data_IF_106084672533
#
_entry.id   IF_106084672533
#
_cell.length_a   1.000
_cell.length_b   1.000
_cell.length_c   1.000
_cell.angle_alpha   90.00
_cell.angle_beta   90.00
_cell.angle_gamma   90.00
#
_symmetry.space_group_name_H-M   'P 1'
#
loop_
_entity.id
_entity.type
_entity.pdbx_description
1 polymer ?
#
# COMPACT_ATOMS: atom_id res chain seq x y z
N UNK A 1 -7.59 -22.87 -21.32
CA UNK A 1 -7.01 -23.97 -20.80
C UNK A 1 -6.57 -23.83 -19.73
N UNK A 2 -7.11 -23.69 -18.75
CA UNK A 2 -6.34 -22.96 -17.19
C UNK A 2 -5.58 -23.98 -16.75
N UNK A 3 -4.63 -23.90 -15.85
CA UNK A 3 -3.36 -24.60 -15.37
C UNK A 3 -4.19 -25.58 -14.67
N UNK A 4 -5.11 -25.53 -13.82
CA UNK A 4 -5.68 -26.59 -13.32
C UNK A 4 -6.79 -27.96 -14.12
N UNK A 5 -6.92 -27.48 -15.03
CA UNK A 5 -7.76 -27.99 -15.73
C UNK A 5 -6.49 -28.65 -16.80
N UNK A 6 -5.86 -28.78 -16.85
CA UNK A 6 -4.41 -29.04 -17.68
C UNK A 6 -3.69 -30.16 -16.60
N UNK A 7 -3.26 -29.70 -15.78
CA UNK A 7 -2.78 -30.53 -14.32
C UNK A 7 -3.95 -31.89 -13.72
N UNK A 8 -4.89 -31.63 -13.77
CA UNK A 8 -5.92 -32.48 -13.77
C UNK A 8 -6.08 -33.27 -14.31
N UNK A 9 -6.04 -33.31 -16.21
CA UNK A 9 -6.64 -34.52 -17.03
C UNK A 9 -5.28 -34.87 -17.63
N UNK A 10 -4.28 -34.77 -17.05
CA UNK A 10 -2.83 -34.97 -17.31
C UNK A 10 -2.89 -36.50 -16.26
N UNK A 11 -1.87 -37.42 -17.05
CA UNK A 11 -2.17 -38.73 -16.14
C UNK A 11 -0.54 -38.33 -14.83
N UNK A 12 -1.03 -38.84 -13.77
CA UNK A 12 0.03 -38.77 -12.42
C UNK A 12 1.89 -39.31 -13.25
N UNK A 13 1.59 -40.10 -14.47
CA UNK A 13 3.52 -40.64 -14.89
C UNK A 13 3.61 -39.51 -15.19
N UNK A 14 3.17 -38.67 -15.74
CA UNK A 14 3.43 -37.38 -16.92
C UNK A 14 4.05 -36.79 -15.66
N UNK A 15 3.06 -36.26 -14.62
CA UNK A 15 3.24 -35.30 -13.68
C UNK A 15 4.68 -35.85 -12.88
N UNK A 16 4.85 -36.95 -12.19
CA UNK A 16 5.41 -37.83 -11.71
C UNK A 16 7.57 -37.17 -12.92
N UNK A 17 6.90 -37.72 -13.97
CA UNK A 17 8.05 -37.51 -14.43
C UNK A 17 8.90 -35.95 -14.94
N UNK A 18 7.70 -35.00 -15.02
CA UNK A 18 7.97 -33.40 -14.56
C UNK A 18 8.66 -33.17 -13.83
N UNK A 19 7.88 -33.91 -12.44
CA UNK A 19 8.82 -33.65 -11.26
C UNK A 19 9.81 -34.41 -11.03
N UNK A 20 10.34 -35.56 -11.41
CA UNK A 20 11.60 -36.03 -11.26
C UNK A 20 12.40 -35.31 -12.30
N UNK A 21 12.10 -34.83 -13.47
CA UNK A 21 12.87 -33.74 -14.53
C UNK A 21 13.53 -32.31 -13.54
N UNK A 22 12.60 -32.04 -12.67
CA UNK A 22 12.92 -30.47 -12.06
C UNK A 22 13.76 -30.94 -10.86
N UNK A 23 13.15 -31.75 -10.22
CA UNK A 23 13.85 -32.24 -9.15
C UNK A 23 15.64 -32.41 -9.11
N UNK A 24 15.46 -33.52 -9.81
CA UNK A 24 17.24 -33.80 -10.52
C UNK A 24 17.73 -32.95 -11.53
N UNK A 25 17.23 -31.80 -11.73
CA UNK A 25 18.51 -30.51 -12.03
C UNK A 25 17.92 -29.31 -11.26
N UNK A 26 17.71 -29.59 -9.84
CA UNK A 26 17.57 -28.36 -9.35
C UNK A 26 17.95 -29.00 -7.55
N UNK A 27 19.34 -28.21 -7.14
CA UNK A 27 19.98 -28.78 -6.00
C UNK A 27 18.65 -28.23 -4.74
N UNK A 28 18.52 -27.63 -5.05
CA UNK A 28 17.66 -26.76 -3.61
C UNK A 28 16.26 -27.88 -3.88
N UNK A 29 15.53 -27.88 -4.40
CA UNK A 29 14.43 -29.06 -4.73
C UNK A 29 14.89 -30.40 -4.83
N UNK A 30 15.89 -31.01 -4.93
CA UNK A 30 16.61 -32.09 -3.89
C UNK A 30 16.78 -32.12 -2.42
N UNK A 31 17.38 -30.87 -2.34
CA UNK A 31 18.05 -30.81 -0.72
C UNK A 31 16.23 -30.86 0.09
N UNK A 32 15.09 -30.41 -0.17
CA UNK A 32 13.69 -30.16 0.19
C UNK A 32 13.07 -31.32 0.22
N UNK A 33 13.15 -32.13 -1.21
CA UNK A 33 12.66 -33.63 -1.04
C UNK A 33 13.09 -34.27 -0.09
N UNK A 34 14.30 -34.34 -0.17
CA UNK A 34 15.48 -35.27 1.17
C UNK A 34 14.56 -34.95 2.07
N UNK A 35 14.58 -33.54 2.77
CA UNK A 35 13.83 -33.25 4.46
C UNK A 35 12.66 -33.55 4.64
N UNK A 36 11.60 -33.52 3.28
CA UNK A 36 10.44 -34.05 3.27
C UNK A 36 10.70 -35.61 3.93
N UNK A 37 10.39 -36.52 2.86
CA UNK A 37 10.93 -37.32 2.76
C UNK A 37 11.30 -38.36 4.26
N UNK A 38 12.25 -37.59 5.04
CA UNK A 38 12.94 -37.69 6.21
C UNK A 38 11.95 -37.91 7.35
N UNK A 39 11.23 -36.54 7.18
CA UNK A 39 10.20 -36.00 8.01
C UNK A 39 8.82 -36.79 7.78
N UNK A 40 8.25 -37.26 7.23
CA UNK A 40 7.48 -38.31 6.65
C UNK A 40 7.39 -39.53 7.32
N UNK A 41 9.07 -40.33 7.11
CA UNK A 41 9.66 -41.69 7.10
C UNK A 41 9.60 -41.94 8.93
N UNK A 42 10.40 -40.80 9.73
CA UNK A 42 10.82 -40.47 11.11
C UNK A 42 9.47 -40.38 11.59
N UNK A 43 9.85 -41.50 12.98
CA UNK A 43 8.80 -41.23 13.84
C UNK A 43 8.91 -40.06 14.24
N UNK A 44 7.42 -39.25 15.07
CA UNK A 44 7.53 -38.51 15.86
C UNK A 44 8.76 -37.83 16.89
N UNK A 45 9.57 -37.15 16.24
CA UNK A 45 10.91 -37.07 17.65
C UNK A 45 10.18 -35.70 18.14
N UNK A 46 9.74 -36.04 19.42
CA UNK A 46 9.37 -34.56 20.58
C UNK A 46 10.49 -33.86 20.44
N UNK A 47 10.47 -32.50 19.96
CA UNK A 47 11.17 -31.63 19.81
C UNK A 47 11.01 -31.07 21.79
N UNK A 48 11.89 -31.45 22.66
CA UNK A 48 11.82 -30.53 23.89
C UNK A 48 11.95 -28.82 23.68
N UNK A 49 11.28 -28.52 24.71
CA UNK A 49 10.76 -27.15 24.56
C UNK A 49 12.08 -26.50 24.98
N UNK A 50 13.42 -27.17 25.58
CA UNK A 50 14.56 -26.05 25.74
C UNK A 50 15.19 -26.19 24.59
N UNK A 51 15.39 -26.75 23.62
CA UNK A 51 15.50 -26.77 22.43
C UNK A 51 15.51 -25.67 21.14
N UNK A 52 13.92 -25.90 21.52
CA UNK A 52 13.37 -24.25 21.26
C UNK A 52 13.69 -23.01 21.40
N UNK A 53 13.81 -22.86 23.13
CA UNK A 53 13.64 -21.21 23.90
C UNK A 53 15.54 -21.42 23.96
N UNK A 54 16.24 -22.69 23.18
CA UNK A 54 17.69 -22.36 23.20
C UNK A 54 18.43 -21.43 21.73
N UNK A 55 17.13 -21.91 20.93
CA UNK A 55 17.04 -21.19 19.52
C UNK A 55 16.73 -19.82 19.60
N UNK A 56 15.96 -19.96 20.36
CA UNK A 56 15.73 -18.19 20.68
C UNK A 56 16.48 -17.14 21.41
N UNK A 57 17.39 -17.70 22.21
CA UNK A 57 17.72 -17.34 23.39
C UNK A 57 19.82 -16.90 22.42
N UNK A 58 19.73 -18.26 21.67
CA UNK A 58 20.95 -17.98 20.88
C UNK A 58 20.99 -16.95 19.51
N UNK A 59 19.40 -17.09 18.89
CA UNK A 59 19.47 -15.61 17.86
C UNK A 59 19.34 -14.51 18.48
N UNK A 60 18.23 -14.21 19.44
CA UNK A 60 18.69 -12.81 20.12
C UNK A 60 19.77 -12.73 20.37
N UNK A 61 20.53 -13.40 21.15
CA UNK A 61 22.12 -12.72 21.50
C UNK A 61 22.78 -12.45 20.79
N UNK A 62 22.81 -13.30 19.25
CA UNK A 62 23.98 -12.86 18.41
C UNK A 62 23.06 -11.56 17.52
N UNK A 63 22.13 -10.97 17.29
CA UNK A 63 21.66 -10.21 16.38
C UNK A 63 21.15 -8.67 17.61
N UNK A 64 21.09 -9.34 18.71
CA UNK A 64 21.52 -8.02 19.59
C UNK A 64 22.76 -7.43 19.60
N UNK A 65 24.05 -8.19 19.88
CA UNK A 65 25.49 -7.81 19.72
C UNK A 65 25.64 -7.42 18.46
N UNK A 66 24.76 -7.87 17.34
CA UNK A 66 25.26 -7.02 16.38
C UNK A 66 24.81 -5.60 15.90
N UNK A 67 23.19 -5.88 16.24
CA UNK A 67 22.54 -4.21 16.57
C UNK A 67 23.20 -3.49 17.33
N UNK A 68 23.87 -3.56 18.27
CA UNK A 68 24.12 -2.73 19.41
C UNK A 68 25.94 -2.69 18.80
N UNK A 69 26.40 -3.14 17.76
CA UNK A 69 27.95 -2.96 17.37
C UNK A 69 27.73 -2.18 15.96
N UNK A 70 26.33 -1.34 15.85
CA UNK A 70 26.09 -0.13 14.73
C UNK A 70 26.30 0.78 15.42
N UNK A 71 28.13 1.77 15.30
CA UNK A 71 28.21 2.52 15.53
C UNK A 71 27.70 3.95 14.56
N UNK A 72 26.19 4.38 14.99
CA UNK A 72 25.61 5.50 14.40
C UNK A 72 26.06 6.43 14.07
N UNK A 73 27.20 6.94 15.41
CA UNK A 73 28.37 7.94 14.61
C UNK A 73 29.24 8.01 14.15
N UNK A 74 29.43 6.84 13.89
CA UNK A 74 30.72 6.73 12.87
C UNK A 74 30.10 5.18 11.94
N UNK A 75 29.40 5.18 11.06
CA UNK A 75 28.81 4.44 10.45
C UNK A 75 29.82 3.71 9.15
N UNK A 76 29.74 2.77 9.07
CA UNK A 76 30.86 2.26 7.60
C UNK A 76 30.95 2.67 6.22
N UNK A 77 31.23 3.83 6.64
CA UNK A 77 31.88 4.93 5.45
C UNK A 77 32.12 4.22 4.01
N UNK A 78 33.49 3.27 4.33
CA UNK A 78 33.91 2.49 3.17
C UNK A 78 32.60 1.60 2.05
N UNK A 79 31.91 1.50 2.98
CA UNK A 79 30.99 0.24 2.52
C UNK A 79 29.31 1.04 2.14
N UNK A 80 29.44 2.26 2.68
CA UNK A 80 28.07 3.17 2.34
C UNK A 80 27.96 3.77 0.72
N UNK A 81 26.47 2.94 0.28
CA UNK A 81 26.81 3.77 -1.08
C UNK A 81 25.07 4.78 -1.23
N UNK A 82 25.09 5.46 -1.52
CA UNK A 82 24.35 7.23 -1.68
C UNK A 82 22.98 6.28 -2.73
N UNK A 83 21.67 6.60 -2.14
CA UNK A 83 20.75 6.20 -2.86
C UNK A 83 20.69 7.02 -4.26
N UNK A 84 20.68 7.70 -4.49
CA UNK A 84 20.86 9.55 -5.16
C UNK A 84 21.91 10.21 -5.65
N UNK A 85 22.11 10.52 -6.91
CA UNK A 85 23.06 12.00 -6.67
C UNK A 85 22.50 13.22 -6.41
N UNK A 86 23.50 13.47 -5.77
CA UNK A 86 22.81 15.05 -5.04
C UNK A 86 23.58 15.57 -3.81
N UNK A 87 22.92 16.50 -3.37
CA UNK A 87 23.88 17.23 -2.31
C UNK A 87 22.75 15.94 -1.29
N UNK A 88 23.28 15.80 -0.12
CA UNK A 88 22.73 14.78 1.20
C UNK A 88 22.69 16.04 2.58
N UNK A 89 21.97 15.56 2.78
CA UNK A 89 22.10 16.87 4.79
C UNK A 89 23.09 15.72 5.27
N UNK A 90 23.90 16.13 6.14
CA UNK A 90 25.08 14.80 6.93
C UNK A 90 24.11 14.38 7.93
N UNK A 91 23.34 14.39 8.50
CA UNK A 91 22.15 13.82 9.34
C UNK A 91 21.85 12.69 8.19
N UNK A 92 21.21 12.85 7.30
CA UNK A 92 20.36 12.02 6.52
C UNK A 92 21.77 10.99 6.04
N UNK A 93 23.03 11.73 5.58
CA UNK A 93 24.00 10.10 5.16
C UNK A 93 24.19 9.74 6.49
N UNK A 94 24.25 9.71 7.26
CA UNK A 94 24.39 8.99 8.18
C UNK A 94 23.41 8.25 9.06
N UNK A 95 22.31 8.39 8.31
CA UNK A 95 21.05 7.83 8.84
C UNK A 95 20.70 6.87 7.80
N UNK A 96 21.36 6.85 6.43
CA UNK A 96 21.41 6.28 5.33
C UNK A 96 22.47 5.25 5.78
N UNK A 97 23.75 5.47 6.09
CA UNK A 97 24.53 4.88 6.28
C UNK A 97 24.48 3.72 6.82
N UNK A 98 23.67 3.88 8.38
CA UNK A 98 23.53 3.18 9.38
C UNK A 98 22.20 2.17 8.78
N UNK A 99 21.47 2.61 8.18
CA UNK A 99 20.15 1.87 7.34
C UNK A 99 20.91 0.61 7.16
N UNK A 100 22.00 1.19 5.96
CA UNK A 100 22.65 -0.32 5.11
C UNK A 100 23.09 -0.98 5.99
N UNK A 101 23.47 -0.71 6.92
CA UNK A 101 24.46 -1.65 8.02
C UNK A 101 23.43 -2.35 8.62
N UNK A 102 22.22 -1.79 9.20
CA UNK A 102 21.32 -3.15 9.60
C UNK A 102 20.69 -4.05 8.34
N UNK A 103 19.97 -3.57 7.17
CA UNK A 103 19.89 -4.10 5.95
C UNK A 103 20.89 -4.72 5.88
N UNK A 104 22.18 -5.10 5.97
CA UNK A 104 23.07 -5.93 5.70
C UNK A 104 22.93 -7.18 6.80
N UNK A 105 23.03 -7.16 8.20
CA UNK A 105 22.44 -7.50 9.51
C UNK A 105 21.08 -8.50 8.86
N UNK A 106 20.09 -8.20 8.76
CA UNK A 106 18.91 -8.69 8.21
C UNK A 106 18.70 -9.29 6.77
N UNK A 107 19.53 -9.23 5.90
CA UNK A 107 19.97 -9.83 4.90
C UNK A 107 20.59 -11.57 5.26
N UNK A 108 21.46 -11.08 5.82
CA UNK A 108 22.42 -12.45 6.76
C UNK A 108 21.55 -12.80 7.28
N UNK A 109 20.30 -12.62 8.15
CA UNK A 109 19.23 -13.34 8.68
C UNK A 109 18.17 -14.20 7.92
N UNK A 110 17.98 -13.60 6.54
CA UNK A 110 17.31 -13.84 5.93
C UNK A 110 17.76 -15.09 4.86
N UNK A 111 19.06 -14.71 4.82
CA UNK A 111 19.81 -15.98 3.93
C UNK A 111 19.82 -17.03 4.96
N UNK A 112 20.11 -17.24 6.30
CA UNK A 112 19.99 -18.41 7.54
C UNK A 112 18.90 -18.57 7.25
N UNK A 113 17.63 -18.28 7.73
CA UNK A 113 16.22 -18.38 7.26
C UNK A 113 15.67 -19.23 6.14
N UNK A 114 15.87 -19.01 4.76
CA UNK A 114 15.38 -19.43 3.33
C UNK A 114 16.73 -20.78 3.73
N UNK A 115 18.00 -21.40 4.08
CA UNK A 115 18.47 -22.24 4.45
C UNK A 115 17.51 -23.46 5.10
N UNK A 116 16.98 -22.60 6.29
CA UNK A 116 16.01 -23.73 7.04
C UNK A 116 14.90 -24.43 6.34
N UNK A 117 14.24 -23.28 6.00
CA UNK A 117 13.37 -23.58 4.65
C UNK A 117 13.99 -24.52 4.12
N UNK A 118 14.77 -24.66 3.08
CA UNK A 118 15.13 -25.58 2.16
C UNK A 118 15.25 -27.02 3.32
N UNK A 119 16.06 -26.50 4.17
CA UNK A 119 16.39 -28.14 5.11
C UNK A 119 14.49 -28.02 6.15
N UNK A 120 12.86 -28.21 5.61
CA UNK A 120 12.29 -28.17 6.46
C UNK A 120 12.11 -28.29 8.00
N UNK A 121 13.01 -26.78 8.63
CA UNK A 121 13.34 -26.57 10.22
C UNK A 121 12.01 -25.82 9.97
N UNK A 122 10.84 -25.51 10.51
CA UNK A 122 9.83 -24.66 10.74
C UNK A 122 9.67 -24.14 12.53
N UNK A 123 10.11 -25.14 13.11
CA UNK A 123 10.62 -25.16 14.49
C UNK A 123 11.62 -24.05 14.64
N UNK A 124 12.99 -24.56 13.79
CA UNK A 124 14.11 -23.53 14.07
C UNK A 124 13.57 -22.21 13.25
N UNK A 125 13.16 -22.24 12.39
CA UNK A 125 12.59 -20.96 11.38
C UNK A 125 12.16 -20.02 12.67
N UNK A 126 10.50 -20.14 13.52
CA UNK A 126 9.84 -19.63 14.42
C UNK A 126 10.57 -19.49 15.21
N UNK A 127 11.44 -19.89 16.06
CA UNK A 127 12.46 -19.36 17.28
C UNK A 127 13.24 -18.43 16.65
N UNK A 128 14.02 -18.50 15.45
CA UNK A 128 14.89 -17.65 15.11
C UNK A 128 14.30 -16.36 14.84
N UNK A 129 12.87 -16.22 14.49
CA UNK A 129 12.31 -15.42 13.97
C UNK A 129 11.93 -14.79 15.41
N UNK A 130 11.44 -15.19 16.55
CA UNK A 130 11.23 -14.87 17.65
C UNK A 130 11.93 -14.30 18.03
N UNK A 131 13.45 -14.88 18.43
CA UNK A 131 14.73 -14.30 18.70
C UNK A 131 15.11 -12.97 18.55
N UNK A 132 14.87 -12.94 17.08
CA UNK A 132 15.34 -11.30 15.95
C UNK A 132 14.24 -10.45 16.61
N UNK A 133 12.83 -10.95 16.49
CA UNK A 133 11.81 -9.61 17.17
C UNK A 133 12.42 -9.34 18.62
N UNK A 134 12.67 -10.22 19.57
CA UNK A 134 12.99 -9.98 21.02
C UNK A 134 14.41 -8.84 21.14
N UNK A 135 15.22 -9.18 19.68
CA UNK A 135 16.46 -8.42 19.28
C UNK A 135 16.64 -6.97 19.21
N UNK A 136 15.62 -6.94 18.63
CA UNK A 136 14.82 -5.63 17.99
C UNK A 136 14.21 -4.92 19.37
N UNK A 137 13.90 -5.19 20.03
CA UNK A 137 12.98 -4.81 20.97
C UNK A 137 14.03 -4.45 22.01
N UNK A 138 14.95 -5.23 22.44
CA UNK A 138 16.15 -5.07 23.47
C UNK A 138 17.44 -4.72 22.79
N UNK A 139 17.60 -3.86 21.88
CA UNK A 139 18.39 -3.09 21.13
C UNK A 139 18.28 -1.59 22.23
N UNK A 140 19.69 -1.69 23.09
CA UNK A 140 20.07 -0.27 23.09
C UNK A 140 21.15 0.16 22.60
N UNK A 141 20.82 1.02 21.26
CA UNK A 141 22.21 1.73 20.40
C UNK A 141 21.63 3.32 20.85
N UNK A 142 23.02 3.88 21.05
CA UNK A 142 22.97 5.21 21.50
C UNK A 142 23.04 5.92 19.41
N UNK A 143 22.53 6.87 19.67
CA UNK A 143 22.70 7.69 18.76
C UNK A 143 22.26 9.67 18.91
N UNK A 144 23.37 9.96 19.45
CA UNK A 144 23.62 11.29 19.91
C UNK A 144 24.11 12.05 18.52
N UNK A 145 23.67 11.54 17.19
CA UNK A 145 23.70 12.78 16.50
C UNK A 145 22.25 12.99 16.41
N UNK A 146 21.19 11.82 16.74
CA UNK A 146 20.10 12.05 16.44
C UNK A 146 19.19 11.86 14.88
N UNK A 147 19.82 10.97 14.38
CA UNK A 147 19.70 10.56 12.96
C UNK A 147 18.30 9.64 12.49
N UNK A 148 18.11 8.79 13.76
CA UNK A 148 17.17 8.04 13.76
C UNK A 148 15.92 8.87 15.21
N UNK A 149 14.59 8.91 14.77
CA UNK A 149 13.80 9.16 15.73
C UNK A 149 13.22 8.05 17.33
N UNK A 150 13.06 6.94 16.79
CA UNK A 150 13.79 5.67 17.19
C UNK A 150 14.40 4.49 16.49
N UNK A 151 15.59 4.22 16.95
CA UNK A 151 16.22 3.08 16.17
C UNK A 151 15.49 1.51 16.16
N UNK A 152 14.61 1.36 17.31
CA UNK A 152 14.28 0.10 17.86
C UNK A 152 12.71 0.08 16.58
N UNK A 153 11.85 1.05 16.30
CA UNK A 153 11.27 1.17 15.51
C UNK A 153 11.43 1.18 14.22
N UNK A 154 12.57 1.34 13.94
CA UNK A 154 13.60 1.64 12.45
C UNK A 154 13.66 -0.31 12.28
N UNK A 155 14.34 -0.66 13.36
CA UNK A 155 14.56 -2.16 13.39
C UNK A 155 13.24 -3.23 13.28
N UNK A 156 12.06 -2.80 13.89
CA UNK A 156 10.83 -3.45 14.22
C UNK A 156 10.44 -3.49 12.38
N UNK A 157 10.54 -2.38 11.54
CA UNK A 157 10.02 -2.42 10.64
C UNK A 157 10.68 -3.30 9.60
N UNK A 158 12.60 -3.26 9.76
CA UNK A 158 13.37 -4.29 9.16
C UNK A 158 12.98 -5.49 9.08
N UNK A 159 12.42 -5.86 10.42
CA UNK A 159 12.18 -6.96 11.15
C UNK A 159 10.65 -7.99 10.43
N UNK A 160 10.17 -6.98 10.23
CA UNK A 160 8.36 -6.46 9.60
C UNK A 160 8.37 -7.42 8.47
N UNK A 161 9.73 -6.46 7.38
CA UNK A 161 9.58 -6.59 5.95
C UNK A 161 10.29 -8.11 6.10
N UNK A 162 11.27 -8.66 6.70
CA UNK A 162 12.45 -9.47 6.73
C UNK A 162 11.48 -10.94 6.70
N UNK A 163 10.19 -10.98 7.81
CA UNK A 163 9.33 -11.85 8.28
C UNK A 163 8.55 -12.11 6.93
N UNK A 164 7.94 -10.81 6.54
CA UNK A 164 7.19 -10.80 5.24
C UNK A 164 7.73 -11.70 4.08
N UNK A 165 8.84 -11.59 4.10
CA UNK A 165 10.04 -12.31 2.71
C UNK A 165 9.83 -13.55 2.96
N UNK A 166 10.74 -13.61 4.51
CA UNK A 166 10.12 -15.21 4.84
C UNK A 166 8.70 -16.49 5.28
N UNK A 167 7.69 -15.38 5.19
CA UNK A 167 6.40 -15.80 5.14
C UNK A 167 6.13 -15.80 3.65
N UNK A 168 6.66 -15.34 2.49
CA UNK A 168 5.91 -15.81 1.09
C UNK A 168 6.89 -16.95 0.85
N UNK A 169 8.30 -17.48 1.49
CA UNK A 169 9.36 -18.58 0.82
C UNK A 169 8.06 -19.50 1.82
N UNK A 170 8.21 -19.11 3.05
CA UNK A 170 7.56 -20.75 3.34
C UNK A 170 5.78 -20.68 2.77
N UNK A 171 5.38 -19.98 2.37
CA UNK A 171 4.15 -20.54 1.12
C UNK A 171 4.21 -21.01 -0.14
N UNK A 172 5.37 -21.47 -0.60
CA UNK A 172 5.89 -21.57 -1.80
C UNK A 172 6.34 -23.12 -1.03
N UNK A 173 6.68 -23.91 -0.05
CA UNK A 173 7.55 -24.44 0.32
C UNK A 173 6.94 -25.47 0.89
N UNK A 174 7.13 -27.23 0.62
CA UNK A 174 6.83 -28.11 0.79
C UNK A 174 7.06 -28.38 2.32
N UNK A 175 6.15 -28.79 3.03
CA UNK A 175 6.26 -29.02 4.76
C UNK A 175 5.54 -30.13 4.78
N UNK A 176 5.72 -31.27 5.51
CA UNK A 176 5.38 -32.33 6.05
C UNK A 176 4.49 -31.57 7.36
N UNK A 177 3.44 -32.22 7.52
CA UNK A 177 1.94 -31.91 8.41
C UNK A 177 2.71 -32.04 9.93
N UNK A 178 3.69 -33.06 10.28
CA UNK A 178 4.13 -33.25 11.59
C UNK A 178 4.76 -32.41 11.90
N UNK A 179 5.67 -31.54 10.94
CA UNK A 179 6.58 -30.58 11.93
C UNK A 179 5.86 -29.24 11.63
N UNK A 180 4.55 -29.36 10.99
CA UNK A 180 4.01 -27.95 11.32
C UNK A 180 3.31 -27.96 12.19
N UNK A 181 2.67 -29.00 13.06
CA UNK A 181 1.90 -29.10 13.74
C UNK A 181 3.56 -28.36 15.46
N UNK A 182 4.05 -29.65 15.41
CA UNK A 182 5.60 -29.34 16.14
C UNK A 182 5.87 -27.74 16.45
N UNK A 183 5.69 -26.86 15.23
CA UNK A 183 6.19 -25.92 15.36
C UNK A 183 5.06 -24.73 16.19
N UNK A 184 3.74 -25.21 15.59
CA UNK A 184 2.51 -24.39 16.26
C UNK A 184 2.95 -24.57 17.94
N UNK A 185 2.68 -26.07 17.82
CA UNK A 185 3.08 -26.18 19.60
C UNK A 185 3.70 -25.43 20.24
N UNK A 186 5.43 -25.54 19.77
CA UNK A 186 6.68 -24.94 20.10
C UNK A 186 6.14 -23.59 20.43
N UNK A 187 5.55 -22.51 19.34
CA UNK A 187 4.95 -21.39 19.62
C UNK A 187 4.49 -20.88 20.60
N UNK A 188 3.16 -21.79 20.79
CA UNK A 188 1.95 -22.16 21.98
C UNK A 188 2.41 -21.79 23.20
N UNK A 189 3.58 -23.16 23.47
CA UNK A 189 4.56 -23.25 24.92
C UNK A 189 4.97 -22.17 25.05
N UNK A 190 5.54 -21.32 23.97
CA UNK A 190 6.80 -20.29 24.48
C UNK A 190 5.60 -19.44 24.56
N UNK A 191 4.28 -18.73 23.84
CA UNK A 191 3.92 -17.96 24.69
C UNK A 191 3.33 -18.26 25.93
N UNK A 192 2.92 -18.88 26.24
CA UNK A 192 2.40 -19.28 27.34
C UNK A 192 3.23 -19.34 28.94
N UNK A 193 4.57 -19.41 28.32
CA UNK A 193 5.88 -19.27 29.40
C UNK A 193 6.26 -18.03 29.55
N UNK A 194 6.93 -17.44 28.50
CA UNK A 194 7.34 -16.27 28.25
C UNK A 194 6.52 -14.78 28.03
N UNK A 195 5.35 -15.32 27.21
CA UNK A 195 4.00 -14.05 27.07
C UNK A 195 2.68 -14.16 27.16
N UNK A 196 2.72 -14.73 28.37
CA UNK A 196 1.46 -14.96 29.01
C UNK A 196 -0.13 -14.29 28.72
N UNK A 197 -0.14 -14.23 27.91
CA UNK A 197 -1.96 -13.09 27.85
C UNK A 197 -1.38 -12.02 26.71
N UNK A 198 -0.28 -11.92 26.25
CA UNK A 198 0.26 -10.90 25.66
C UNK A 198 -0.40 -10.80 23.88
N UNK A 199 -1.26 -10.14 23.69
CA UNK A 199 -1.84 -10.31 22.36
C UNK A 199 -1.34 -9.26 21.36
N UNK A 200 -0.48 -8.63 21.58
CA UNK A 200 0.46 -8.28 20.58
C UNK A 200 1.21 -9.05 19.77
N UNK A 201 2.17 -9.70 21.25
CA UNK A 201 3.15 -10.80 20.56
C UNK A 201 3.02 -11.66 19.63
N UNK A 202 1.72 -12.76 20.04
CA UNK A 202 1.03 -13.33 18.88
C UNK A 202 0.82 -12.85 17.73
N UNK A 203 -0.06 -11.27 17.63
CA UNK A 203 -0.40 -11.07 16.56
C UNK A 203 1.07 -10.54 15.46
N UNK A 204 2.03 -10.21 15.58
CA UNK A 204 3.02 -10.13 15.08
C UNK A 204 3.88 -11.27 14.43
N UNK A 205 3.52 -12.55 15.14
CA UNK A 205 3.38 -13.65 14.04
C UNK A 205 1.81 -14.43 13.29
N UNK A 206 1.41 -13.30 13.52
CA UNK A 206 -0.26 -13.99 12.96
C UNK A 206 -0.29 -14.85 11.65
N UNK A 207 0.96 -13.72 10.13
CA UNK A 207 0.69 -14.13 8.94
C UNK A 207 1.51 -15.59 9.13
N UNK A 208 2.76 -15.48 10.19
CA UNK A 208 3.76 -16.65 9.88
C UNK A 208 3.17 -17.84 9.82
N UNK A 209 2.08 -18.28 11.04
CA UNK A 209 0.81 -19.02 11.59
C UNK A 209 0.06 -19.28 10.84
N UNK A 210 -0.30 -18.85 10.09
CA UNK A 210 -1.26 -18.62 8.66
C UNK A 210 -0.51 -19.38 7.69
N UNK A 211 0.49 -18.84 7.25
CA UNK A 211 1.47 -19.46 6.24
C UNK A 211 1.72 -21.23 6.22
N UNK A 212 1.94 -21.23 7.66
CA UNK A 212 2.30 -22.92 8.03
C UNK A 212 1.08 -23.59 8.24
N UNK A 213 -0.48 -22.83 8.65
CA UNK A 213 -1.92 -23.42 8.86
C UNK A 213 -1.99 -23.79 7.31
N UNK A 214 -2.65 -23.34 6.50
CA UNK A 214 -2.41 -23.66 5.10
C UNK A 214 -2.06 -24.69 4.07
N UNK A 215 -0.80 -25.03 5.22
CA UNK A 215 -0.47 -26.24 4.79
C UNK A 215 -0.63 -27.42 5.50
N UNK A 216 -1.45 -27.65 6.43
CA UNK A 216 -2.10 -28.63 7.37
C UNK A 216 -3.31 -28.70 6.74
N UNK A 217 -3.64 -30.20 6.82
CA UNK A 217 -5.28 -30.78 6.66
C UNK A 217 -5.95 -31.27 7.83
N UNK A 218 -5.06 -30.61 9.29
CA UNK A 218 -5.41 -30.47 10.59
C UNK A 218 -5.87 -29.65 10.77
N UNK A 219 -6.76 -28.45 10.61
CA UNK A 219 -7.24 -27.49 11.12
C UNK A 219 -7.56 -27.43 12.27
N UNK A 220 -8.46 -28.71 12.67
CA UNK A 220 -9.27 -28.23 14.24
C UNK A 220 -7.98 -28.66 15.43
N UNK A 221 -6.96 -29.51 14.89
CA UNK A 221 -5.93 -29.67 16.00
C UNK A 221 -5.47 -28.44 16.49
N UNK A 222 -5.15 -27.52 15.42
CA UNK A 222 -3.89 -25.92 15.35
C UNK A 222 -5.37 -25.20 16.22
N UNK A 223 -6.03 -25.23 15.83
CA UNK A 223 -7.23 -24.04 16.86
C UNK A 223 -7.43 -25.11 18.45
N UNK A 224 -7.20 -26.46 18.54
CA UNK A 224 -7.24 -26.85 19.95
C UNK A 224 -6.11 -26.43 20.93
N UNK A 225 -4.89 -26.79 19.80
CA UNK A 225 -3.68 -25.77 20.74
C UNK A 225 -3.77 -24.12 20.55
N UNK A 226 -4.69 -23.83 20.39
CA UNK A 226 -4.46 -22.10 20.35
C UNK A 226 -5.14 -22.07 21.76
N UNK A 227 -6.77 -22.97 21.92
CA UNK A 227 -7.93 -22.97 22.76
C UNK A 227 -7.27 -23.37 23.82
N UNK A 228 -6.13 -24.54 23.90
CA UNK A 228 -5.21 -24.89 24.85
C UNK A 228 -4.16 -24.25 25.73
N UNK A 229 -4.06 -23.01 24.81
CA UNK A 229 -2.74 -21.91 25.44
C UNK A 229 -3.59 -20.69 26.35
N UNK A 230 -2.60 -19.56 26.21
CA UNK A 230 -3.04 -18.78 26.40
C UNK A 230 -3.44 -17.66 25.70
N UNK A 231 -2.74 -18.18 24.42
CA UNK A 231 -2.78 -16.90 23.21
C UNK A 231 -4.54 -16.78 23.20
N UNK A 232 -5.01 -15.68 23.15
CA UNK A 232 -6.59 -15.52 22.82
C UNK A 232 -6.68 -15.12 21.81
N UNK A 233 -8.04 -15.57 21.31
CA UNK A 233 -8.53 -15.63 19.68
C UNK A 233 -8.15 -14.45 18.81
N UNK A 234 -8.68 -12.86 20.00
CA UNK A 234 -8.80 -11.56 19.49
C UNK A 234 -7.38 -11.19 18.68
N UNK A 235 -5.98 -12.06 19.44
CA UNK A 235 -4.77 -11.78 18.98
C UNK A 235 -4.55 -12.26 17.49
N UNK A 236 -5.35 -13.44 17.45
CA UNK A 236 -4.87 -14.23 15.74
C UNK A 236 -6.16 -14.13 15.22
N UNK A 237 -6.83 -12.98 14.91
CA UNK A 237 -8.22 -13.10 14.39
C UNK A 237 -8.28 -13.58 12.85
N UNK A 238 -7.18 -13.50 12.23
CA UNK A 238 -7.17 -14.37 10.69
C UNK A 238 -7.04 -15.09 10.47
N UNK A 239 -6.07 -15.98 11.62
CA UNK A 239 -5.55 -17.59 11.69
C UNK A 239 -7.24 -18.17 12.44
N UNK A 240 -7.39 -17.42 13.41
CA UNK A 240 -8.69 -18.21 13.40
C UNK A 240 -9.97 -18.26 12.79
N UNK A 241 -10.26 -17.20 11.85
CA UNK A 241 -10.72 -17.64 10.37
C UNK A 241 -10.64 -18.54 9.33
N UNK A 242 -8.96 -18.41 9.15
CA UNK A 242 -8.43 -19.34 8.28
C UNK A 242 -8.92 -20.78 8.48
N UNK A 243 -8.51 -21.28 9.99
CA UNK A 243 -8.60 -22.27 10.49
C UNK A 243 -10.50 -22.76 10.84
N UNK A 244 -11.05 -22.14 10.69
CA UNK A 244 -12.45 -22.18 10.77
C UNK A 244 -13.09 -22.53 9.33
N UNK A 245 -12.59 -21.71 8.39
CA UNK A 245 -12.58 -21.97 6.88
C UNK A 245 -12.28 -23.23 6.40
N UNK A 246 -10.63 -23.29 6.94
CA UNK A 246 -10.45 -25.11 6.57
C UNK A 246 -11.27 -26.11 6.80
N UNK A 247 -11.45 -25.95 8.03
CA UNK A 247 -12.31 -27.45 9.16
C UNK A 247 -13.63 -26.91 8.59
N UNK A 248 -14.52 -26.39 7.67
CA UNK A 248 -15.61 -26.54 7.23
C UNK A 248 -16.30 -26.07 8.48
N UNK A 249 -16.07 -25.28 9.66
CA UNK A 249 -17.12 -24.68 10.28
C UNK A 249 -17.73 -23.57 9.93
N UNK A 250 -18.38 -23.47 9.25
CA UNK A 250 -19.22 -22.10 8.41
C UNK A 250 -20.10 -21.36 9.76
N UNK A 251 -20.41 -21.64 10.73
CA UNK A 251 -21.12 -21.26 11.53
C UNK A 251 -19.95 -20.54 12.78
N UNK A 252 -18.76 -20.83 13.10
CA UNK A 252 -17.84 -20.47 13.99
C UNK A 252 -16.90 -19.17 13.00
N UNK A 253 -16.76 -20.02 11.81
CA UNK A 253 -16.38 -18.84 11.29
C UNK A 253 -16.98 -17.33 10.95
N UNK A 254 -18.14 -17.68 10.85
CA UNK A 254 -19.26 -16.28 10.89
C UNK A 254 -19.06 -15.85 11.68
N UNK A 255 -19.39 -17.00 13.23
CA UNK A 255 -19.23 -16.04 14.61
C UNK A 255 -18.57 -14.91 14.96
N UNK A 256 -16.77 -15.86 14.13
CA UNK A 256 -15.57 -15.42 14.77
C UNK A 256 -15.36 -13.70 13.67
N UNK A 257 -16.01 -14.01 12.44
CA UNK A 257 -15.81 -12.50 11.45
C UNK A 257 -16.79 -11.56 11.86
N UNK A 258 -17.95 -11.97 12.53
CA UNK A 258 -18.45 -10.70 12.92
C UNK A 258 -18.02 -9.97 14.81
N UNK A 259 -17.12 -10.76 15.23
CA UNK A 259 -16.85 -10.65 16.52
C UNK A 259 -15.20 -9.66 16.39
N UNK A 260 -14.41 -10.01 15.03
CA UNK A 260 -13.14 -9.27 14.93
C UNK A 260 -13.28 -8.31 13.84
N UNK A 261 -14.05 -8.04 12.65
CA UNK A 261 -14.35 -7.22 11.83
C UNK A 261 -14.42 -6.01 11.97
N UNK A 262 -14.29 -5.36 13.28
CA UNK A 262 -14.28 -3.84 13.95
C UNK A 262 -12.72 -3.65 13.96
N UNK A 263 -11.64 -4.28 14.59
CA UNK A 263 -10.77 -4.69 15.14
C UNK A 263 -10.00 -5.15 14.10
N UNK A 264 -9.93 -5.56 13.22
CA UNK A 264 -9.60 -6.39 12.23
C UNK A 264 -9.62 -6.26 10.73
N UNK A 265 -9.10 -4.98 10.06
CA UNK A 265 -9.46 -4.60 8.27
C UNK A 265 -9.71 -6.38 7.42
N UNK A 266 -8.71 -7.06 7.41
CA UNK A 266 -8.83 -8.38 6.57
C UNK A 266 -10.07 -9.34 6.91
N UNK A 267 -10.32 -9.40 7.91
CA UNK A 267 -11.42 -9.82 8.49
C UNK A 267 -12.69 -9.51 8.24
N UNK A 268 -12.76 -8.10 8.07
CA UNK A 268 -13.78 -7.18 7.63
C UNK A 268 -13.87 -7.06 6.23
N UNK A 269 -12.75 -7.37 4.94
CA UNK A 269 -13.14 -7.62 4.08
C UNK A 269 -13.79 -8.97 3.84
N UNK A 270 -12.84 -10.20 4.34
CA UNK A 270 -13.91 -10.89 4.24
C UNK A 270 -15.01 -11.44 4.39
N UNK A 271 -15.88 -11.06 5.90
CA UNK A 271 -17.18 -11.06 5.91
C UNK A 271 -18.01 -9.79 5.12
N UNK A 272 -17.54 -8.78 4.25
CA UNK A 272 -18.10 -8.27 3.51
C UNK A 272 -18.40 -8.77 2.31
N UNK A 273 -17.36 -9.83 1.90
CA UNK A 273 -17.49 -10.40 0.68
C UNK A 273 -18.34 -11.78 1.08
N UNK A 274 -18.29 -12.54 1.71
CA UNK A 274 -19.36 -13.63 2.24
C UNK A 274 -20.72 -12.63 2.04
N UNK A 275 -21.02 -11.69 2.75
CA UNK A 275 -22.14 -11.22 2.88
C UNK A 275 -22.53 -10.47 1.58
N UNK A 276 -21.63 -10.20 0.53
CA UNK A 276 -22.33 -10.08 -0.53
C UNK A 276 -22.47 -10.93 -1.59
N UNK A 277 -22.43 -12.11 -1.44
CA UNK A 277 -22.40 -13.50 -1.83
C UNK A 277 -23.78 -14.02 -1.27
N UNK A 278 -23.71 -13.87 0.01
CA UNK A 278 -25.09 -14.16 0.73
C UNK A 278 -26.33 -13.92 1.17
N UNK A 279 -26.04 -12.56 1.48
CA UNK A 279 -27.26 -11.64 2.02
C UNK A 279 -26.69 -10.02 2.38
N UNK A 280 -27.60 -9.44 0.87
CA UNK A 280 -27.22 -8.14 0.99
C UNK A 280 -27.75 -7.53 1.85
N UNK A 281 -28.40 -7.53 2.42
CA UNK A 281 -28.88 -6.88 3.80
C UNK A 281 -28.13 -6.66 4.63
N UNK A 282 -27.41 -7.72 4.94
CA UNK A 282 -26.32 -7.67 6.22
C UNK A 282 -24.96 -7.10 5.63
N UNK A 283 -24.59 -7.00 4.46
CA UNK A 283 -23.54 -6.35 3.64
C UNK A 283 -23.79 -4.82 3.90
N UNK A 284 -24.96 -4.02 3.81
CA UNK A 284 -25.44 -3.25 3.72
C UNK A 284 -25.32 -2.58 4.63
N UNK A 285 -25.32 -3.15 6.33
CA UNK A 285 -25.50 -2.78 7.43
C UNK A 285 -23.80 -2.52 7.75
N UNK A 286 -23.06 -3.95 7.82
CA UNK A 286 -21.98 -3.79 7.75
C UNK A 286 -21.22 -2.94 7.33
N UNK A 287 -21.45 -2.88 5.79
CA UNK A 287 -20.35 -1.83 4.68
C UNK A 287 -20.39 -0.33 5.49
N UNK A 288 -21.47 0.30 5.77
CA UNK A 288 -22.47 1.37 6.16
C UNK A 288 -21.36 1.78 7.57
N UNK A 289 -21.55 0.29 8.46
CA UNK A 289 -20.83 1.09 9.62
C UNK A 289 -19.12 1.07 9.41
N UNK A 290 -18.33 0.01 8.71
CA UNK A 290 -16.77 0.37 8.42
C UNK A 290 -17.00 1.68 7.79
N UNK A 291 -17.77 2.01 6.59
CA UNK A 291 -16.77 3.49 5.99
C UNK A 291 -17.27 4.51 6.68
N UNK A 292 -18.24 4.51 8.26
CA UNK A 292 -18.34 5.29 8.79
C UNK A 292 -16.56 5.79 9.36
N UNK A 293 -16.05 4.24 10.18
CA UNK A 293 -14.95 3.98 10.95
C UNK A 293 -13.76 4.92 9.77
N UNK A 294 -13.71 4.50 8.54
CA UNK A 294 -12.75 5.06 7.82
C UNK A 294 -12.82 5.71 6.36
N UNK A 295 -13.45 6.34 6.11
CA UNK A 295 -14.14 6.62 4.90
C UNK A 295 -13.05 6.56 3.66
N UNK A 296 -11.81 6.90 3.71
CA UNK A 296 -10.90 7.37 2.94
C UNK A 296 -10.47 5.77 2.60
N UNK A 297 -10.12 4.70 2.80
CA UNK A 297 -9.87 3.18 3.29
C UNK A 297 -11.13 2.52 2.21
N UNK A 298 -12.41 2.44 3.28
CA UNK A 298 -13.81 1.64 2.57
C UNK A 298 -14.08 2.25 1.33
N UNK A 299 -13.81 3.51 1.34
CA UNK A 299 -15.00 4.04 0.29
C UNK A 299 -14.00 3.36 -1.48
N UNK A 300 -12.37 3.15 -0.92
CA UNK A 300 -11.62 2.27 -1.66
C UNK A 300 -12.20 0.78 -2.12
N UNK A 301 -12.27 0.34 -1.20
CA UNK A 301 -12.28 -0.94 -1.23
C UNK A 301 -14.14 -1.55 -1.53
N UNK A 302 -14.90 -0.59 -1.19
CA UNK A 302 -16.76 -0.70 -1.11
C UNK A 302 -16.44 -0.54 -2.90
N UNK A 303 -15.84 0.07 -3.48
CA UNK A 303 -16.34 1.02 -5.01
C UNK A 303 -16.79 0.04 -5.96
N UNK A 304 -16.07 -1.53 -6.05
CA UNK A 304 -16.48 -2.24 -6.84
C UNK A 304 -17.72 -2.98 -6.01
N UNK A 305 -18.28 -3.59 -5.15
CA UNK A 305 -19.38 -3.82 -4.57
C UNK A 305 -20.63 -2.76 -4.44
N UNK A 306 -20.75 -1.26 -4.51
CA UNK A 306 -21.75 -0.51 -4.45
C UNK A 306 -22.27 -0.22 -5.92
N UNK A 307 -23.39 -0.57 -5.20
CA UNK A 307 -24.45 -0.28 -6.65
C UNK A 307 -26.21 0.87 -6.34
N UNK A 308 -26.81 1.56 -7.33
CA UNK A 308 -27.57 2.33 -6.70
C UNK A 308 -28.92 1.09 -6.55
N UNK A 309 -28.80 -0.01 -6.86
CA UNK A 309 -29.76 -0.83 -6.68
C UNK A 309 -29.41 -1.55 -5.56
N UNK A 310 -28.63 -2.10 -4.66
CA UNK A 310 -28.06 -2.71 -4.00
C UNK A 310 -28.22 -1.43 -2.84
N UNK A 311 -27.61 -0.39 -2.63
CA UNK A 311 -28.20 0.53 -1.48
C UNK A 311 -27.88 2.49 -2.03
N UNK A 312 -28.42 2.99 -2.58
CA UNK A 312 -28.54 4.55 -3.14
C UNK A 312 -27.43 5.29 -2.07
N UNK A 313 -27.79 5.48 -0.85
CA UNK A 313 -26.74 6.33 0.18
C UNK A 313 -25.94 6.05 -0.05
N UNK A 314 -25.14 4.68 0.31
CA UNK A 314 -23.87 4.03 0.70
C UNK A 314 -22.97 4.56 -1.36
N UNK A 315 -23.62 3.93 -2.35
CA UNK A 315 -23.51 4.49 -3.39
C UNK A 315 -22.79 5.86 -3.68
N UNK A 316 -24.02 6.67 -3.11
CA UNK A 316 -23.37 7.97 -3.14
C UNK A 316 -22.61 8.64 -2.28
N UNK A 317 -22.02 8.14 -0.90
CA UNK A 317 -21.43 7.93 -0.08
C UNK A 317 -20.04 7.75 -0.62
N UNK A 318 -20.11 6.36 -1.18
CA UNK A 318 -18.37 5.93 -1.76
C UNK A 318 -17.80 6.66 -2.99
N UNK A 319 -18.73 6.84 -3.54
CA UNK A 319 -18.76 7.66 -4.97
C UNK A 319 -18.00 9.51 -4.14
N UNK A 320 -18.76 9.96 -3.32
CA UNK A 320 -18.44 11.23 -2.84
C UNK A 320 -17.28 11.32 -2.53
N UNK A 321 -16.91 10.03 -1.64
CA UNK A 321 -15.88 10.40 -0.38
C UNK A 321 -14.66 10.11 -1.90
N UNK A 322 -14.51 9.12 -3.05
CA UNK A 322 -13.50 8.87 -4.27
C UNK A 322 -13.33 10.15 -4.83
N UNK A 323 -14.59 11.02 -5.13
CA UNK A 323 -14.49 12.73 -5.58
C UNK A 323 -13.87 13.32 -5.12
N UNK A 324 -13.56 13.24 -3.54
CA UNK A 324 -12.90 14.66 -2.96
C UNK A 324 -11.25 14.14 -2.61
N UNK A 325 -11.00 12.69 -2.89
CA UNK A 325 -9.94 11.83 -2.30
C UNK A 325 -8.73 11.92 -3.40
N UNK A 326 -9.55 11.46 -4.72
CA UNK A 326 -8.64 10.80 -5.87
C UNK A 326 -8.91 11.99 -7.29
N UNK A 327 -10.33 12.83 -6.58
CA UNK A 327 -9.84 14.61 -7.65
C UNK A 327 -10.45 13.61 -9.04
N UNK A 328 -11.02 12.59 -9.35
CA UNK A 328 -11.50 12.37 -10.70
C UNK A 328 -12.82 12.19 -11.04
N UNK A 329 -13.28 13.05 -12.00
CA UNK A 329 -14.69 13.68 -12.61
C UNK A 329 -15.23 12.35 -13.26
N UNK A 330 -14.63 11.13 -13.40
CA UNK A 330 -15.15 10.16 -13.62
C UNK A 330 -16.34 9.36 -12.05
N UNK A 331 -15.69 9.36 -10.88
CA UNK A 331 -16.24 9.23 -9.57
C UNK A 331 -17.54 10.02 -9.62
N UNK A 332 -17.13 11.33 -10.15
CA UNK A 332 -18.35 12.56 -9.85
C UNK A 332 -19.13 12.25 -10.92
N UNK A 333 -19.31 11.57 -12.13
CA UNK A 333 -20.57 12.08 -13.06
C UNK A 333 -21.31 10.22 -12.31
N UNK A 334 -20.38 9.43 -11.74
CA UNK A 334 -21.44 8.33 -10.65
C UNK A 334 -22.39 9.02 -10.35
N UNK A 335 -22.12 10.14 -9.33
CA UNK A 335 -23.11 10.25 -7.99
C UNK A 335 -24.38 11.63 -8.82
N UNK A 336 -23.61 11.91 -10.11
CA UNK A 336 -24.19 13.44 -10.06
C UNK A 336 -25.52 13.48 -10.60
N UNK A 337 -26.17 12.46 -11.05
CA UNK A 337 -27.68 12.38 -11.12
C UNK A 337 -28.47 12.62 -9.61
N UNK A 338 -27.70 11.75 -8.16
CA UNK A 338 -28.23 11.60 -7.13
C UNK A 338 -28.18 12.40 -6.13
N UNK A 339 -26.74 13.52 -6.36
CA UNK A 339 -27.06 14.41 -5.16
C UNK A 339 -28.02 15.47 -5.48
N UNK A 340 -28.71 16.21 -4.30
CA UNK A 340 -29.54 16.76 -4.30
C UNK A 340 -28.75 18.36 -4.37
N UNK A 341 -29.20 19.27 -4.49
CA UNK A 341 -28.44 20.71 -4.24
C UNK A 341 -27.65 21.23 -3.34
N UNK A 342 -28.17 20.49 -2.44
CA UNK A 342 -27.28 21.32 -0.79
C UNK A 342 -25.85 20.16 -0.73
N UNK A 343 -25.92 18.96 -1.31
CA UNK A 343 -24.90 17.54 -1.48
C UNK A 343 -24.23 18.23 -2.43
N UNK A 344 -24.23 18.90 -3.89
CA UNK A 344 -23.96 19.28 -4.36
C UNK A 344 -23.07 20.74 -3.94
N UNK A 345 -23.84 21.77 -3.35
CA UNK A 345 -22.89 22.79 -2.62
C UNK A 345 -21.63 22.85 -2.18
N UNK A 346 -22.12 21.63 -1.33
CA UNK A 346 -21.40 20.72 -0.01
C UNK A 346 -20.17 20.47 -0.47
N UNK A 347 -20.44 19.37 -1.39
CA UNK A 347 -19.03 18.70 -2.55
C UNK A 347 -18.11 20.19 -3.31
N UNK A 348 -18.53 21.00 -3.68
CA UNK A 348 -17.64 22.09 -4.42
C UNK A 348 -17.03 22.93 -2.57
N UNK A 349 -17.75 22.93 -2.17
CA UNK A 349 -16.98 23.72 -0.65
C UNK A 349 -15.92 22.56 -0.35
N UNK A 350 -16.08 21.08 -0.41
CA UNK A 350 -14.85 20.68 0.43
C UNK A 350 -13.87 20.11 -0.68
N UNK A 351 -13.85 20.57 -1.69
CA UNK A 351 -13.24 20.99 -2.71
C UNK A 351 -12.56 21.93 -2.80
N UNK A 352 -12.45 22.99 -2.03
CA UNK A 352 -12.34 24.51 -2.36
C UNK A 352 -11.13 24.94 -2.87
N UNK A 353 -9.96 23.84 -1.95
CA UNK A 353 -8.64 24.44 -2.29
C UNK A 353 -8.27 24.18 -3.47
N UNK A 354 -8.94 23.39 -4.56
CA UNK A 354 -8.72 22.19 -6.06
C UNK A 354 -9.61 22.84 -6.62
N UNK A 355 -8.75 24.32 -6.82
CA UNK A 355 -10.22 24.97 -8.25
C UNK A 355 -10.22 24.65 -9.70
N UNK A 356 -9.51 24.02 -9.79
CA UNK A 356 -9.17 23.41 -11.30
C UNK A 356 -9.88 21.98 -10.99
N UNK A 357 -10.17 21.27 -10.14
CA UNK A 357 -11.23 20.35 -10.38
C UNK A 357 -12.07 20.80 -9.83
N UNK A 358 -12.82 21.93 -9.25
CA UNK A 358 -14.13 22.70 -9.01
C UNK A 358 -14.39 22.74 -10.34
N UNK A 359 -13.85 23.52 -11.17
CA UNK A 359 -13.79 24.05 -12.82
C UNK A 359 -14.48 22.98 -13.60
N UNK A 360 -13.75 21.55 -13.25
CA UNK A 360 -14.23 20.34 -14.45
C UNK A 360 -15.41 20.20 -13.79
N UNK A 361 -15.79 19.96 -12.76
CA UNK A 361 -17.15 19.76 -12.11
C UNK A 361 -18.30 20.59 -12.75
N UNK A 362 -18.13 21.51 -12.07
CA UNK A 362 -18.75 23.02 -12.94
C UNK A 362 -19.01 22.77 -14.62
N UNK A 363 -17.98 22.18 -15.04
CA UNK A 363 -18.44 22.21 -16.50
C UNK A 363 -19.04 21.01 -16.78
N UNK A 364 -19.51 19.82 -16.39
CA UNK A 364 -20.19 18.97 -16.25
C UNK A 364 -21.53 18.84 -16.01
N UNK A 365 -21.49 20.11 -15.29
CA UNK A 365 -22.99 21.24 -15.13
C UNK A 365 -23.20 21.97 -15.61
N UNK A 366 -22.15 22.62 -16.51
CA UNK A 366 -22.60 23.98 -17.26
C UNK A 366 -22.82 24.74 -16.87
N UNK A 367 -22.39 25.25 -15.38
CA UNK A 367 -22.68 25.83 -14.35
C UNK A 367 -21.60 27.50 -14.97
N UNK A 368 -21.34 27.75 -16.18
CA UNK A 368 -20.54 28.49 -16.98
C UNK A 368 -20.23 29.83 -15.94
N UNK A 369 -21.21 30.13 -15.34
CA UNK A 369 -21.32 31.53 -14.83
C UNK A 369 -20.04 31.63 -13.35
N UNK A 370 -20.31 30.21 -12.73
CA UNK A 370 -19.68 30.15 -11.76
C UNK A 370 -18.08 29.98 -12.78
N UNK A 371 -17.45 29.78 -13.18
CA UNK A 371 -16.79 29.75 -13.54
C UNK A 371 -15.90 30.61 -14.11
N UNK A 372 -16.83 31.41 -14.77
CA UNK A 372 -16.60 32.69 -14.78
C UNK A 372 -15.86 33.44 -13.48
N UNK A 373 -16.91 33.31 -12.54
CA UNK A 373 -16.52 34.26 -11.37
C UNK A 373 -15.21 33.79 -10.64
N UNK A 374 -15.17 32.04 -10.98
CA UNK A 374 -13.49 31.69 -10.73
C UNK A 374 -12.28 32.42 -11.13
N UNK A 375 -12.97 32.36 -12.10
CA UNK A 375 -11.63 33.32 -13.38
C UNK A 375 -11.44 34.46 -13.03
N UNK A 376 -12.37 35.49 -12.48
CA UNK A 376 -12.61 36.59 -12.70
C UNK A 376 -11.68 37.11 -10.84
N UNK A 377 -11.68 35.74 -9.91
CA UNK A 377 -11.19 36.21 -8.94
C UNK A 377 -9.92 36.00 -8.79
N UNK A 378 -9.06 34.73 -9.40
CA UNK A 378 -8.36 34.22 -9.73
C UNK A 378 -7.32 34.35 -10.84
N UNK A 379 -7.00 35.79 -11.16
CA UNK A 379 -6.36 36.40 -12.12
C UNK A 379 -4.86 36.24 -12.11
N UNK A 380 -4.61 35.71 -11.10
CA UNK A 380 -3.10 35.26 -11.30
C UNK A 380 -2.16 33.70 -10.99
N UNK A 381 -3.75 33.17 -10.86
CA UNK A 381 -3.24 31.45 -10.73
C UNK A 381 -2.69 31.10 -11.95
N UNK A 382 -1.57 29.92 -11.15
CA UNK A 382 -0.73 29.73 -11.69
C UNK A 382 -1.19 28.62 -13.01
N UNK A 383 -2.33 28.05 -12.74
CA UNK A 383 -3.11 27.18 -13.62
C UNK A 383 -4.29 27.54 -14.77
N UNK A 384 -3.90 29.04 -14.43
CA UNK A 384 -4.92 29.58 -15.46
C UNK A 384 -5.91 29.54 -16.44
N UNK A 385 -4.55 28.65 -17.24
CA UNK A 385 -5.06 27.98 -18.32
C UNK A 385 -6.09 26.86 -18.15
N UNK A 386 -5.74 26.08 -17.18
CA UNK A 386 -7.04 25.27 -17.00
C UNK A 386 -8.30 26.07 -16.58
N UNK A 387 -8.48 26.84 -15.89
CA UNK A 387 -9.31 27.05 -15.70
C UNK A 387 -10.60 28.09 -16.56
N UNK A 388 -9.84 28.89 -17.19
CA UNK A 388 -10.65 29.53 -18.49
C UNK A 388 -10.83 28.79 -19.56
N UNK A 389 -10.21 27.63 -19.91
CA UNK A 389 -10.39 27.27 -21.54
C UNK A 389 -11.92 26.25 -21.14
N UNK A 390 -12.93 25.58 -20.28
CA UNK A 390 -14.05 25.60 -21.06
C UNK A 390 -15.15 26.32 -20.87
N UNK A 391 -14.78 27.96 -21.18
CA UNK A 391 -15.81 29.55 -20.59
C UNK A 391 -14.90 29.99 -22.45
N UNK A 392 -14.28 29.73 -23.33
CA UNK A 392 -13.54 30.18 -24.15
C UNK A 392 -14.64 30.76 -25.62
N UNK A 393 -15.28 29.94 -25.90
CA UNK A 393 -16.19 29.36 -26.88
C UNK A 393 -17.64 30.23 -25.89
N UNK A 394 -18.06 29.71 -24.62
CA UNK A 394 -19.21 30.47 -24.06
C UNK A 394 -19.09 31.90 -24.08
N UNK A 395 -18.11 32.90 -23.73
CA UNK A 395 -17.86 33.98 -23.01
C UNK A 395 -16.74 34.15 -24.09
N UNK A 396 -16.73 34.90 -25.36
CA UNK A 396 -15.46 35.34 -26.31
C UNK A 396 -14.73 36.36 -26.05
N UNK A 397 -15.91 37.36 -25.23
CA UNK A 397 -15.40 39.06 -25.24
C UNK A 397 -14.72 38.72 -23.97
N UNK A 398 -15.07 38.32 -22.82
CA UNK A 398 -14.57 37.73 -21.56
C UNK A 398 -13.55 37.03 -21.33
N UNK A 399 -13.43 36.09 -22.08
CA UNK A 399 -12.11 35.48 -22.11
C UNK A 399 -11.41 36.10 -22.83
N UNK A 400 -11.01 36.59 -23.92
CA UNK A 400 -10.11 37.60 -24.78
C UNK A 400 -9.68 38.51 -24.18
N UNK A 401 -10.64 39.77 -23.24
CA UNK A 401 -10.32 40.13 -22.90
C UNK A 401 -8.97 40.28 -21.52
N UNK A 402 -9.55 39.18 -20.44
CA UNK A 402 -9.40 38.80 -19.55
C UNK A 402 -7.56 38.47 -19.96
N UNK A 403 -7.86 37.41 -21.23
CA UNK A 403 -6.16 37.47 -21.38
C UNK A 403 -5.63 37.89 -21.94
N UNK A 404 -6.31 39.04 -22.56
CA UNK A 404 -5.42 40.11 -23.46
C UNK A 404 -4.91 41.09 -22.15
N UNK A 405 -5.77 41.26 -21.40
CA UNK A 405 -5.69 42.07 -19.89
C UNK A 405 -4.22 41.35 -19.04
N UNK A 406 -3.88 39.96 -19.16
CA UNK A 406 -3.22 39.43 -18.25
C UNK A 406 -2.27 39.34 -19.13
N UNK A 407 -1.67 39.10 -20.19
CA UNK A 407 -0.62 39.20 -20.98
C UNK A 407 0.09 40.34 -20.95
N UNK A 408 -0.90 41.28 -20.76
CA UNK A 408 -0.05 43.18 -21.12
C UNK A 408 0.00 43.27 -19.45
N UNK A 409 -0.51 42.97 -18.64
CA UNK A 409 -0.13 43.13 -17.20
C UNK A 409 1.44 42.40 -17.27
N UNK A 410 1.42 40.90 -17.26
CA UNK A 410 2.50 40.31 -17.26
C UNK A 410 3.57 40.31 -18.23
N UNK A 411 3.65 41.24 -19.03
CA UNK A 411 4.69 41.55 -20.25
C UNK A 411 5.07 42.44 -19.53
N UNK A 412 4.48 43.48 -18.75
CA UNK A 412 4.62 44.68 -18.61
C UNK A 412 5.51 44.65 -16.79
N UNK A 413 5.20 43.29 -15.91
CA UNK A 413 5.72 43.66 -14.70
C UNK A 413 7.06 42.65 -14.31
N UNK A 414 6.74 41.22 -15.29
CA UNK A 414 8.01 40.74 -15.22
C UNK A 414 8.28 39.80 -16.47
N UNK A 415 10.15 39.33 -16.08
CA UNK A 415 11.03 39.22 -17.56
C UNK A 415 11.30 37.69 -17.13
N UNK A 416 11.80 36.91 -17.82
CA UNK A 416 12.20 35.42 -17.83
C UNK A 416 11.49 34.97 -18.74
N UNK A 417 12.31 33.65 -19.48
CA UNK A 417 11.73 33.05 -20.41
C UNK A 417 10.22 32.08 -19.72
N UNK A 418 10.51 31.59 -18.92
CA UNK A 418 9.41 30.62 -18.65
C UNK A 418 7.92 31.56 -18.55
N UNK A 419 8.07 33.06 -18.12
CA UNK A 419 7.23 34.07 -18.26
C UNK A 419 6.63 34.01 -19.47
N UNK A 420 7.48 34.06 -20.27
CA UNK A 420 7.29 34.59 -21.60
C UNK A 420 6.34 32.95 -22.20
N UNK A 421 6.95 31.76 -21.73
CA UNK A 421 6.47 30.66 -22.21
C UNK A 421 5.22 30.52 -22.14
N UNK A 422 4.38 30.84 -20.88
CA UNK A 422 3.21 31.18 -20.11
C UNK A 422 2.81 32.02 -21.32
N UNK A 423 2.99 33.64 -21.23
CA UNK A 423 2.36 34.21 -22.19
C UNK A 423 1.74 33.82 -23.30
N UNK A 424 2.88 32.55 -24.03
CA UNK A 424 2.47 32.31 -25.57
C UNK A 424 1.33 31.42 -25.13
N UNK A 425 1.57 30.49 -24.43
CA UNK A 425 0.46 29.47 -24.10
C UNK A 425 -1.18 29.81 -23.51
N UNK A 426 -0.79 31.17 -22.93
CA UNK A 426 -2.39 32.15 -23.13
C UNK A 426 -3.06 32.88 -24.50
N UNK A 427 -1.86 33.24 -25.10
CA UNK A 427 -2.01 33.91 -26.37
C UNK A 427 -2.32 32.64 -27.22
N UNK A 428 -1.98 31.38 -27.52
CA UNK A 428 -2.41 30.37 -28.06
C UNK A 428 -4.29 30.21 -27.44
N UNK A 429 -4.41 29.92 -26.55
CA UNK A 429 -6.00 29.73 -26.10
C UNK A 429 -6.60 30.91 -27.01
N UNK A 430 -6.31 31.91 -27.46
CA UNK A 430 -7.27 33.44 -27.94
C UNK A 430 -7.77 32.43 -29.49
N UNK A 431 -7.06 31.10 -30.13
CA UNK A 431 -7.06 30.76 -31.18
C UNK A 431 -8.46 30.34 -30.95
N UNK A 432 -9.00 29.65 -29.60
CA UNK A 432 -9.95 28.95 -29.77
C UNK A 432 -11.65 30.09 -29.18
N UNK A 433 -11.00 31.11 -29.26
CA UNK A 433 -12.13 32.20 -28.86
C UNK A 433 -12.74 32.70 -30.66
N UNK A 434 -14.06 32.46 -30.62
CA UNK A 434 -14.65 32.83 -31.70
C UNK A 434 -15.09 34.51 -31.77
N UNK A 435 -14.84 34.95 -33.11
CA UNK A 435 -14.82 36.60 -33.67
C UNK A 435 -13.84 37.65 -33.08
N UNK A 436 -12.79 37.36 -32.59
CA UNK A 436 -11.95 38.30 -32.05
C UNK A 436 -10.14 37.70 -33.12
N UNK A 437 -10.60 37.14 -34.44
CA UNK A 437 -9.13 37.10 -35.32
C UNK A 437 -8.40 38.14 -35.68
N UNK A 438 -9.16 39.35 -35.70
CA UNK A 438 -8.67 40.85 -35.96
C UNK A 438 -7.84 41.01 -34.44
N UNK A 439 -8.32 41.41 -33.63
CA UNK A 439 -8.01 41.49 -32.13
C UNK A 439 -6.51 40.53 -31.73
N UNK A 440 -7.01 39.61 -32.25
CA UNK A 440 -5.78 38.45 -31.95
C UNK A 440 -4.71 38.70 -33.07
N UNK A 441 -4.97 39.06 -34.00
CA UNK A 441 -3.45 39.67 -35.03
C UNK A 441 -3.51 40.44 -34.49
N UNK A 442 -3.88 41.78 -34.30
CA UNK A 442 -3.27 42.86 -33.42
C UNK A 442 -2.87 42.76 -31.75
N UNK A 443 -3.15 42.25 -31.14
CA UNK A 443 -2.42 41.89 -29.77
C UNK A 443 -1.05 41.16 -29.99
N UNK A 444 -1.18 40.53 -31.26
CA UNK A 444 0.39 39.36 -31.38
C UNK A 444 1.55 40.41 -32.19
N UNK A 445 0.69 41.07 -33.07
CA UNK A 445 1.39 42.15 -33.87
C UNK A 445 2.16 43.05 -32.44
N UNK A 446 1.18 43.68 -31.42
CA UNK A 446 1.54 44.39 -30.51
C UNK A 446 2.74 44.08 -29.40
N UNK A 447 2.74 42.90 -28.83
CA UNK A 447 3.66 41.85 -28.16
C UNK A 447 4.59 41.34 -28.72
N UNK A 448 4.99 41.27 -30.56
CA UNK A 448 5.61 40.96 -31.14
C UNK A 448 6.98 42.23 -31.51
N UNK A 449 6.25 43.65 -31.14
CA UNK A 449 6.60 44.93 -31.58
C UNK A 449 7.01 45.21 -30.41
N UNK A 450 6.67 44.69 -28.93
CA UNK A 450 7.03 45.68 -27.89
C UNK A 450 8.28 46.10 -27.62
N UNK A 451 8.29 47.28 -27.09
CA UNK A 451 9.86 47.67 -26.30
C UNK A 451 9.72 48.06 -24.56
N UNK A 452 10.80 47.73 -24.22
CA UNK A 452 12.26 47.49 -25.05
C UNK A 452 11.92 45.87 -25.59
N UNK A 453 12.91 45.76 -26.83
CA UNK A 453 12.59 44.70 -27.89
C UNK A 453 12.89 43.28 -26.79
N UNK A 454 12.09 42.34 -27.17
CA UNK A 454 12.28 40.95 -26.02
C UNK A 454 12.02 39.75 -26.90
N UNK A 455 13.20 38.98 -27.70
CA UNK A 455 13.65 38.38 -28.60
C UNK A 455 13.49 36.89 -28.25
N UNK A 456 13.64 36.73 -26.31
CA UNK A 456 13.00 35.33 -26.19
C UNK A 456 11.74 35.31 -26.30
N UNK A 457 10.78 36.10 -25.39
CA UNK A 457 9.38 36.51 -26.39
C UNK A 457 8.72 35.72 -27.67
N UNK A 458 9.43 36.61 -28.30
CA UNK A 458 9.34 36.09 -29.71
C UNK A 458 9.28 34.80 -29.81
N UNK A 459 10.70 34.00 -29.88
CA UNK A 459 11.05 32.92 -30.12
C UNK A 459 9.64 31.58 -29.23
N UNK A 460 8.91 32.07 -28.19
CA UNK A 460 8.37 31.05 -27.69
C UNK A 460 7.04 31.51 -28.44
N UNK A 461 6.52 32.85 -28.74
CA UNK A 461 5.68 32.67 -29.35
C UNK A 461 5.67 32.02 -31.16
N UNK A 462 6.39 32.10 -31.75
CA UNK A 462 6.68 31.41 -32.70
C UNK A 462 6.43 29.79 -32.98
N UNK A 463 7.10 29.34 -31.62
CA UNK A 463 7.01 28.60 -31.30
C UNK A 463 6.14 27.67 -30.80
N UNK A 464 4.98 28.43 -30.47
CA UNK A 464 3.33 28.57 -30.44
C UNK A 464 2.80 27.86 -31.48
N UNK A 465 3.08 28.67 -32.49
CA UNK A 465 2.02 29.08 -33.80
C UNK A 465 1.85 30.52 -34.46
N UNK A 466 2.06 31.18 -33.14
CA UNK A 466 1.64 32.86 -32.86
C UNK A 466 2.47 33.79 -34.21
#
# INVERSE_FOLDING_TARGET
>A
MSFEELYNNISDQLKLKFLDSIIRNNINLQKEFAGFTQSEQSKPETVPMKFFAEIVTSTQKKYLERFQNVDIDNPDWESYHAPHSGYIEEWEAYQQASEQEFENIFSEFLTEAINKIIGQKPVEIMAMLIGLYEATQDAEIEDDIGSFDDVNDYLLEEFTSTMKTITEKLKMAAISEKLIMTAIEKFAEYCDAEYPGNAHFAGYFEHLLIALAEKSSMPNQILSIIDQSKIERPAVPELVLLLNKLAGNTTEWLHSAKQFYLSNTEVAKQLLQYYFETEKGSFVITANELFNKDKRFWAKFLKDFVSVDLDKSMYINVYYQLTVDERDINHYKKIREYLSGSEFEKLLKDLYWDERFVVCILEVEKRYESIRQIVEKNTNDWYYEDLIKPILEIYPEFCFQHIKGKTIQTIENQRGRDVYERIAKWMKLTEKIPGFENEKRELILQLYNHKPNLPALKDEMRKAGL
#
